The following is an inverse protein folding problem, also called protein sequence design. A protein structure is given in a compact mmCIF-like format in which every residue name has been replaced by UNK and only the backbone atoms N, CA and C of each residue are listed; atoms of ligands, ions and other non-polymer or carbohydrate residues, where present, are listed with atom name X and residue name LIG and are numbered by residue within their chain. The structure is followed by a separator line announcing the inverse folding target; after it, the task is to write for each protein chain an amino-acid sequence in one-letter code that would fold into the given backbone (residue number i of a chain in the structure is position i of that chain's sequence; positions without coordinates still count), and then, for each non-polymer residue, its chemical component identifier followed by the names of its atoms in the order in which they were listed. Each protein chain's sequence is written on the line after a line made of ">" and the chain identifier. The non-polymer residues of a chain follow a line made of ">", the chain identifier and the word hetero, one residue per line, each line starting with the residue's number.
data_IF_340232377095
#
_entry.id   IF_340232377095
#
_cell.length_a   1.000
_cell.length_b   1.000
_cell.length_c   1.000
_cell.angle_alpha   90.00
_cell.angle_beta   90.00
_cell.angle_gamma   90.00
#
_symmetry.space_group_name_H-M   'P 1'
#
loop_
_entity.id
_entity.type
_entity.pdbx_description
1 polymer ?
#
# COMPACT_ATOMS: atom_id res chain seq x y z
N UNK A 1 -48.92 1.98 -3.47
CA UNK A 1 -48.17 0.71 -3.18
C UNK A 1 -46.92 0.86 -4.49
N UNK A 2 -47.70 0.99 -5.26
CA UNK A 2 -47.07 0.88 -6.42
C UNK A 2 -46.09 1.71 -6.67
N UNK A 3 -46.75 3.04 -6.85
CA UNK A 3 -46.10 4.27 -6.99
C UNK A 3 -44.52 4.54 -5.81
N UNK A 4 -44.39 4.06 -4.76
CA UNK A 4 -43.53 4.22 -4.09
C UNK A 4 -42.08 3.22 -4.08
N UNK A 5 -42.67 1.98 -4.54
CA UNK A 5 -42.08 0.88 -5.06
C UNK A 5 -41.56 1.39 -6.50
N UNK A 6 -42.11 2.08 -7.14
CA UNK A 6 -41.17 2.35 -8.84
C UNK A 6 -40.29 4.03 -8.33
N UNK A 7 -40.66 4.40 -7.36
CA UNK A 7 -39.45 5.83 -6.99
C UNK A 7 -38.22 4.97 -6.17
N UNK A 8 -38.37 4.25 -5.23
CA UNK A 8 -37.21 3.58 -5.22
C UNK A 8 -36.25 2.83 -6.13
N UNK A 9 -36.64 1.90 -7.04
CA UNK A 9 -36.83 1.04 -7.99
C UNK A 9 -35.61 1.82 -9.15
N UNK A 10 -36.15 3.19 -9.44
CA UNK A 10 -35.50 4.24 -9.95
C UNK A 10 -34.77 5.15 -9.25
N UNK A 11 -34.69 5.46 -8.25
CA UNK A 11 -33.49 5.71 -7.20
C UNK A 11 -32.09 4.44 -7.23
N UNK A 12 -32.89 3.61 -7.06
CA UNK A 12 -31.67 2.52 -7.08
C UNK A 12 -30.72 2.38 -8.20
N UNK A 13 -31.44 2.54 -9.31
CA UNK A 13 -30.93 2.66 -10.69
C UNK A 13 -30.27 3.13 -11.09
N UNK A 14 -30.45 4.73 -10.80
CA UNK A 14 -29.42 5.98 -10.62
C UNK A 14 -28.42 6.01 -10.17
N UNK A 15 -28.31 5.17 -9.04
CA UNK A 15 -27.22 4.79 -7.59
C UNK A 15 -26.17 4.16 -8.54
N UNK A 16 -27.01 2.87 -9.07
CA UNK A 16 -25.63 1.86 -9.59
C UNK A 16 -25.23 2.21 -11.04
N UNK A 17 -25.85 3.22 -11.77
CA UNK A 17 -25.61 3.93 -12.98
C UNK A 17 -23.70 4.74 -12.80
N UNK A 18 -24.49 5.54 -11.27
CA UNK A 18 -23.51 6.68 -11.13
C UNK A 18 -22.26 5.85 -10.33
N UNK A 19 -22.82 4.88 -9.67
CA UNK A 19 -21.75 3.83 -9.03
C UNK A 19 -20.77 3.28 -10.51
N UNK A 20 -20.99 3.00 -11.39
CA UNK A 20 -20.77 2.35 -12.72
C UNK A 20 -19.57 3.19 -13.40
N UNK A 21 -20.45 4.22 -13.37
CA UNK A 21 -19.97 5.54 -14.35
C UNK A 21 -18.18 6.26 -13.09
N UNK A 22 -18.78 5.97 -11.69
CA UNK A 22 -17.10 6.94 -10.95
C UNK A 22 -16.42 5.57 -11.26
N UNK A 23 -16.57 4.15 -11.17
CA UNK A 23 -16.13 2.91 -11.20
C UNK A 23 -15.21 2.87 -12.65
N UNK A 24 -15.73 3.56 -13.45
CA UNK A 24 -15.08 3.37 -15.05
C UNK A 24 -14.28 4.48 -14.80
N UNK A 25 -14.50 5.57 -14.52
CA UNK A 25 -13.30 7.08 -14.49
C UNK A 25 -12.45 6.23 -13.33
N UNK A 26 -12.64 5.75 -12.14
CA UNK A 26 -11.36 5.05 -11.57
C UNK A 26 -10.68 4.09 -12.11
N UNK A 27 -11.43 3.44 -13.11
CA UNK A 27 -10.47 2.49 -13.70
C UNK A 27 -9.82 2.55 -14.92
N UNK A 28 -10.28 3.79 -15.48
CA UNK A 28 -9.66 4.51 -17.10
C UNK A 28 -8.53 5.05 -17.20
N UNK A 29 -7.58 5.15 -16.03
CA UNK A 29 -6.16 5.02 -15.99
C UNK A 29 -5.16 3.83 -15.50
N UNK A 30 -5.55 2.77 -15.05
CA UNK A 30 -5.71 1.62 -15.17
C UNK A 30 -5.56 1.10 -16.53
N UNK A 31 -6.76 0.80 -17.28
CA UNK A 31 -6.71 0.72 -18.76
C UNK A 31 -6.15 1.43 -19.53
N UNK A 32 -5.85 2.87 -19.46
CA UNK A 32 -4.59 3.50 -20.22
C UNK A 32 -3.10 3.03 -19.63
N UNK A 33 -2.48 2.56 -18.51
CA UNK A 33 -1.40 2.20 -18.14
C UNK A 33 -1.67 0.75 -18.87
N UNK A 34 -2.14 0.39 -18.89
CA UNK A 34 -1.91 -1.15 -19.69
C UNK A 34 -2.16 -1.01 -21.09
N UNK A 35 -2.89 -0.41 -21.60
CA UNK A 35 -2.62 0.06 -22.85
C UNK A 35 -1.29 0.62 -23.38
N UNK A 36 -0.81 1.47 -22.82
CA UNK A 36 0.60 2.47 -23.07
C UNK A 36 1.69 0.94 -23.02
N UNK A 37 1.42 0.04 -22.32
CA UNK A 37 2.84 -0.83 -21.83
C UNK A 37 2.78 -1.86 -22.85
N UNK A 38 1.48 -1.73 -23.81
CA UNK A 38 1.73 -2.60 -25.24
C UNK A 38 2.11 -2.10 -26.03
N UNK A 39 2.29 -0.57 -26.67
CA UNK A 39 2.78 0.29 -27.32
C UNK A 39 3.91 0.07 -27.55
N UNK A 40 4.44 0.38 -29.13
CA UNK A 40 5.94 0.53 -29.39
C UNK A 40 5.86 1.97 -28.74
N UNK A 41 7.28 1.75 -28.27
CA UNK A 41 8.04 3.52 -28.06
C UNK A 41 7.74 4.55 -28.75
N UNK A 42 7.33 4.82 -30.25
CA UNK A 42 6.92 5.51 -31.27
C UNK A 42 5.81 5.86 -30.64
N UNK A 43 4.68 5.11 -30.25
CA UNK A 43 3.27 5.49 -29.93
C UNK A 43 3.30 6.03 -28.53
N UNK A 44 4.25 5.71 -27.35
CA UNK A 44 3.98 6.38 -26.53
C UNK A 44 3.47 7.99 -26.11
N UNK A 45 3.98 8.34 -27.23
CA UNK A 45 3.57 10.17 -27.04
C UNK A 45 3.54 10.84 -28.56
N UNK A 46 2.35 10.22 -29.24
CA UNK A 46 1.87 11.01 -29.79
C UNK A 46 0.80 12.02 -29.82
N UNK A 47 0.83 12.88 -30.83
CA UNK A 47 -0.27 13.86 -30.26
C UNK A 47 -1.42 13.77 -30.48
N UNK A 48 -1.95 12.16 -30.62
CA UNK A 48 -2.91 11.63 -31.06
C UNK A 48 -3.27 10.38 -29.69
N UNK A 49 -3.73 10.94 -28.61
CA UNK A 49 -3.56 9.63 -28.12
C UNK A 49 -4.68 8.34 -27.94
N UNK A 50 -4.01 7.24 -28.61
CA UNK A 50 -5.29 6.33 -28.93
C UNK A 50 -4.97 5.71 -27.40
N UNK A 51 -6.44 4.77 -27.68
CA UNK A 51 -6.59 3.72 -26.27
C UNK A 51 -6.07 2.19 -26.47
N UNK A 52 -6.09 2.18 -28.04
CA UNK A 52 -5.99 0.85 -28.58
C UNK A 52 -4.31 1.23 -29.40
N UNK A 53 -3.93 0.36 -29.13
CA UNK A 53 -2.28 -0.09 -29.21
C UNK A 53 -2.90 -0.12 -30.82
N UNK A 54 -1.79 -0.14 -32.25
CA UNK A 54 -1.86 -0.25 -33.06
C UNK A 54 -1.21 -1.90 -33.39
N UNK A 55 -0.08 -1.76 -33.11
CA UNK A 55 0.88 -2.94 -32.68
C UNK A 55 0.92 -3.62 -31.31
N UNK A 56 0.48 -4.69 -30.74
CA UNK A 56 0.71 -5.44 -29.46
C UNK A 56 2.30 -5.83 -29.20
N UNK A 57 2.81 -4.72 -28.19
CA UNK A 57 3.95 -5.42 -27.92
C UNK A 57 4.34 -6.09 -26.68
N UNK A 58 3.75 -7.13 -26.74
CA UNK A 58 3.53 -8.20 -25.68
C UNK A 58 5.21 -8.43 -24.77
N UNK A 59 6.54 -8.51 -25.84
CA UNK A 59 7.79 -8.02 -25.64
C UNK A 59 7.80 -7.37 -24.44
N UNK A 60 7.41 -6.22 -24.70
CA UNK A 60 7.76 -5.38 -23.49
C UNK A 60 7.91 -5.55 -22.27
N UNK A 61 7.23 -6.45 -21.54
CA UNK A 61 6.74 -7.13 -20.29
C UNK A 61 8.39 -7.90 -20.59
N UNK A 62 8.65 -8.73 -21.21
CA UNK A 62 10.21 -9.69 -21.18
C UNK A 62 11.22 -8.78 -20.77
N UNK A 63 11.23 -7.70 -21.88
CA UNK A 63 12.26 -7.06 -21.92
C UNK A 63 12.07 -6.16 -20.39
N UNK A 64 11.11 -5.51 -20.34
CA UNK A 64 11.07 -4.74 -19.04
C UNK A 64 11.87 -5.64 -17.47
N UNK A 65 11.24 -7.08 -17.77
CA UNK A 65 11.57 -8.12 -16.28
C UNK A 65 13.04 -8.05 -16.50
N UNK A 66 13.73 -8.16 -17.95
CA UNK A 66 15.27 -8.79 -18.36
C UNK A 66 16.23 -7.68 -17.81
N UNK A 67 15.35 -5.99 -17.70
CA UNK A 67 16.02 -4.75 -17.62
C UNK A 67 16.42 -4.76 -16.44
N UNK A 68 16.32 -5.10 -15.29
CA UNK A 68 16.63 -4.82 -14.26
C UNK A 68 16.19 -6.28 -13.53
N UNK A 69 16.95 -6.46 -12.16
CA UNK A 69 16.80 -7.74 -11.59
C UNK A 69 15.42 -8.00 -10.98
N UNK A 70 14.42 -7.42 -11.20
CA UNK A 70 13.00 -7.95 -10.79
C UNK A 70 12.53 -8.77 -9.83
N UNK A 71 12.59 -10.02 -10.39
CA UNK A 71 12.94 -11.54 -9.56
C UNK A 71 13.61 -11.12 -8.57
N UNK A 72 14.37 -10.66 -8.18
CA UNK A 72 15.19 -10.12 -6.15
C UNK A 72 14.66 -8.95 -6.27
N UNK A 73 13.76 -8.46 -6.76
CA UNK A 73 13.15 -6.85 -5.84
C UNK A 73 11.67 -7.78 -5.38
N UNK A 74 11.23 -8.34 -6.53
CA UNK A 74 9.63 -9.56 -5.49
C UNK A 74 10.66 -10.15 -4.53
N UNK A 75 11.20 -10.95 -4.64
CA UNK A 75 11.52 -11.30 -3.54
C UNK A 75 12.11 -11.26 -2.14
N UNK A 76 12.53 -9.98 -2.41
CA UNK A 76 12.75 -8.86 -1.28
C UNK A 76 11.43 -8.41 -0.61
N UNK A 77 10.85 -7.71 -1.37
CA UNK A 77 9.30 -7.79 -0.97
C UNK A 77 8.68 -8.25 -0.09
N UNK A 78 8.59 -9.71 -0.68
CA UNK A 78 7.87 -10.61 -0.41
C UNK A 78 8.37 -11.31 1.11
N UNK A 79 9.92 -11.08 1.45
CA UNK A 79 10.11 -11.26 2.19
C UNK A 79 9.96 -10.19 3.50
N UNK A 80 10.21 -8.90 3.21
CA UNK A 80 9.75 -7.85 3.88
C UNK A 80 8.50 -7.87 4.62
N UNK A 81 7.68 -7.88 3.67
CA UNK A 81 6.27 -8.08 4.02
C UNK A 81 5.94 -9.48 4.55
N UNK A 82 6.05 -10.58 4.14
CA UNK A 82 5.88 -11.59 4.73
C UNK A 82 6.67 -11.95 6.14
N UNK A 83 7.48 -10.93 6.60
CA UNK A 83 8.06 -11.39 7.62
C UNK A 83 7.63 -10.46 8.87
N UNK A 84 7.35 -8.78 8.12
CA UNK A 84 7.36 -7.87 8.69
C UNK A 84 5.71 -7.96 9.56
N UNK A 85 4.19 -7.87 8.83
CA UNK A 85 3.08 -8.01 8.99
C UNK A 85 2.45 -8.72 9.54
N UNK A 86 2.92 -10.08 9.74
CA UNK A 86 2.60 -10.84 10.59
C UNK A 86 2.82 -10.73 12.16
N UNK A 87 4.56 -10.02 11.58
CA UNK A 87 5.01 -9.76 13.76
C UNK A 87 4.16 -7.88 13.95
N UNK A 88 4.10 -7.19 12.69
CA UNK A 88 3.63 -6.36 13.17
C UNK A 88 2.19 -6.19 13.88
N UNK A 89 1.26 -7.31 13.39
CA UNK A 89 -0.24 -8.04 13.81
C UNK A 89 -0.26 -8.51 14.98
N UNK A 90 0.86 -9.43 15.19
CA UNK A 90 1.02 -10.11 16.51
C UNK A 90 1.84 -8.78 17.53
N UNK A 91 2.35 -8.02 17.38
CA UNK A 91 2.56 -6.88 18.45
C UNK A 91 1.48 -6.10 18.56
N UNK A 92 0.71 -5.73 17.59
CA UNK A 92 0.05 -4.40 17.78
C UNK A 92 -1.25 -5.24 18.67
N UNK A 93 -2.00 -6.73 18.17
CA UNK A 93 -2.52 -7.48 18.80
C UNK A 93 -2.82 -7.35 20.78
N UNK A 94 -1.16 -7.85 20.98
CA UNK A 94 -0.87 -7.73 22.01
C UNK A 94 -0.81 -6.21 22.66
N UNK A 95 -0.51 -5.57 21.96
CA UNK A 95 -0.43 -4.43 23.04
C UNK A 95 -1.90 -3.53 23.51
N UNK A 96 -2.72 -4.06 22.13
CA UNK A 96 -4.03 -3.46 22.24
C UNK A 96 -4.40 -3.94 23.48
N UNK A 97 -4.54 -5.63 23.41
CA UNK A 97 -5.00 -6.40 24.52
C UNK A 97 -4.68 -5.88 25.87
N UNK A 98 -3.46 -6.03 26.09
CA UNK A 98 -2.75 -5.26 26.80
C UNK A 98 -3.48 -4.26 27.49
N UNK A 99 -3.16 -2.87 26.58
CA UNK A 99 -4.00 -1.63 27.32
C UNK A 99 -5.96 -1.77 27.31
N UNK A 100 -6.20 -3.03 26.67
CA UNK A 100 -7.88 -3.14 26.47
C UNK A 100 -8.39 -3.87 27.83
N UNK A 101 -7.31 -4.91 27.66
CA UNK A 101 -8.06 -6.07 29.42
C UNK A 101 -7.00 -5.79 30.59
N UNK A 102 -6.66 -5.44 30.58
CA UNK A 102 -5.08 -5.67 32.06
C UNK A 102 -5.28 -4.08 32.46
N UNK A 103 -5.45 -4.66 33.87
CA UNK A 103 -5.68 -3.04 34.67
C UNK A 103 -4.23 -3.46 34.95
N UNK A 104 -2.99 -2.83 34.94
CA UNK A 104 -1.62 -2.35 35.80
C UNK A 104 -1.27 -0.75 35.63
N UNK A 105 -0.23 -0.98 36.94
CA UNK A 105 -0.31 0.43 37.08
C UNK A 105 0.84 1.52 36.08
N UNK A 106 0.36 2.92 36.12
CA UNK A 106 0.77 3.48 34.81
C UNK A 106 0.22 3.19 33.40
N UNK A 107 -0.82 2.24 33.51
CA UNK A 107 -1.63 2.10 32.25
C UNK A 107 -1.70 3.25 31.58
N UNK A 108 -2.37 4.21 32.12
CA UNK A 108 -2.78 5.58 31.01
C UNK A 108 -1.77 6.80 30.58
N UNK A 109 -0.38 6.31 31.51
CA UNK A 109 0.71 7.13 31.62
C UNK A 109 1.56 6.19 29.93
N UNK A 110 1.37 5.23 30.69
CA UNK A 110 2.22 4.36 28.88
C UNK A 110 1.52 4.40 27.38
N UNK A 111 -0.10 4.27 27.89
CA UNK A 111 -0.64 4.89 27.00
C UNK A 111 -0.60 5.77 26.36
N UNK A 112 -0.77 7.42 27.05
CA UNK A 112 -0.12 8.36 26.42
C UNK A 112 1.32 8.59 25.64
N UNK A 113 1.86 7.85 26.36
CA UNK A 113 3.58 7.80 25.64
C UNK A 113 3.39 7.12 24.16
N UNK A 114 2.88 6.46 24.15
CA UNK A 114 2.41 5.69 23.14
C UNK A 114 1.85 6.19 21.95
N UNK A 115 1.29 6.80 22.24
CA UNK A 115 0.30 7.88 21.60
C UNK A 115 1.07 9.16 21.02
N UNK A 116 2.11 9.57 22.38
CA UNK A 116 3.03 10.92 22.15
C UNK A 116 3.88 10.40 20.86
N UNK A 117 4.38 8.84 21.24
CA UNK A 117 5.26 8.71 19.79
C UNK A 117 4.90 9.29 18.31
N UNK A 118 3.50 8.66 17.85
CA UNK A 118 2.74 9.09 16.70
C UNK A 118 3.26 10.18 16.33
N UNK A 119 3.25 11.24 17.19
CA UNK A 119 3.43 12.78 16.70
C UNK A 119 4.65 12.76 16.30
N UNK A 120 5.94 11.85 16.74
CA UNK A 120 7.07 12.07 16.02
C UNK A 120 7.35 12.36 14.29
N UNK A 121 7.06 13.34 13.86
CA UNK A 121 7.76 13.04 12.16
C UNK A 121 8.68 11.86 12.34
N UNK A 122 8.54 10.96 10.97
CA UNK A 122 9.61 10.09 11.12
C UNK A 122 11.03 10.38 10.20
N UNK A 123 10.79 11.65 9.23
CA UNK A 123 12.41 12.47 9.32
C UNK A 123 12.99 12.74 10.11
N UNK A 124 12.63 13.01 11.45
CA UNK A 124 13.19 13.12 13.07
C UNK A 124 14.61 11.69 13.31
N UNK A 125 13.43 10.58 13.10
CA UNK A 125 14.26 9.46 13.64
C UNK A 125 14.91 8.42 12.69
N UNK A 126 14.68 9.30 11.22
CA UNK A 126 15.40 8.38 10.09
C UNK A 126 17.23 8.36 10.21
N UNK A 127 17.42 9.44 10.85
CA UNK A 127 18.80 9.68 10.79
C UNK A 127 19.27 8.96 12.08
N UNK A 128 18.96 9.25 13.34
CA UNK A 128 19.17 8.24 14.31
C UNK A 128 19.29 6.76 14.06
N UNK A 129 18.20 6.22 13.36
CA UNK A 129 17.75 4.67 13.01
C UNK A 129 18.90 4.07 12.16
N UNK A 130 19.34 5.13 11.34
CA UNK A 130 20.33 4.77 10.14
C UNK A 130 21.94 4.84 10.89
N UNK A 131 21.99 5.53 11.97
CA UNK A 131 23.12 5.25 12.94
C UNK A 131 23.32 4.01 13.75
N UNK A 132 21.82 3.72 14.33
CA UNK A 132 21.62 2.58 15.14
C UNK A 132 22.10 1.43 14.15
N UNK A 133 21.20 1.18 12.79
CA UNK A 133 21.31 0.42 11.97
C UNK A 133 22.85 -0.24 11.34
N UNK A 134 23.67 0.59 11.27
CA UNK A 134 25.37 0.73 11.30
C UNK A 134 25.74 0.34 11.89
N UNK A 135 25.66 0.52 13.23
CA UNK A 135 26.50 0.18 14.49
C UNK A 135 26.08 -1.47 14.54
N UNK A 136 25.05 -1.82 14.58
CA UNK A 136 24.53 -3.17 14.53
C UNK A 136 25.43 -3.82 13.05
N UNK A 137 25.45 -3.06 12.20
CA UNK A 137 25.90 -3.99 10.45
C UNK A 137 24.77 -4.09 10.14
N UNK A 138 23.46 -4.08 10.25
CA UNK A 138 22.53 -4.06 9.75
C UNK A 138 22.28 -3.77 8.12
N UNK A 139 23.06 -2.57 7.82
CA UNK A 139 23.11 -1.45 6.57
C UNK A 139 23.30 -2.80 5.60
N UNK A 140 22.58 -2.30 4.08
CA UNK A 140 22.60 -3.23 3.29
C UNK A 140 21.91 -5.06 3.40
N UNK A 141 20.92 -4.82 4.40
CA UNK A 141 20.17 -6.12 4.60
C UNK A 141 18.97 -5.95 4.62
N UNK A 142 18.13 -6.63 4.71
CA UNK A 142 16.24 -6.24 4.34
C UNK A 142 15.93 -5.92 6.02
N UNK A 143 16.76 -6.13 7.45
CA UNK A 143 16.19 -5.81 8.64
C UNK A 143 16.20 -4.07 8.79
N UNK A 144 16.62 -3.62 8.35
CA UNK A 144 16.07 -2.15 8.63
C UNK A 144 14.89 -1.57 8.02
N UNK A 145 14.26 -2.77 6.84
CA UNK A 145 13.20 -2.25 6.50
C UNK A 145 11.94 -3.28 7.29
N UNK A 146 12.27 -4.38 7.73
CA UNK A 146 11.66 -5.42 8.64
C UNK A 146 11.32 -4.74 10.03
N UNK A 147 12.20 -4.41 10.61
CA UNK A 147 12.28 -4.45 12.09
C UNK A 147 11.44 -3.18 12.54
N UNK A 148 11.41 -2.00 11.80
CA UNK A 148 10.42 -0.74 11.83
C UNK A 148 9.10 -1.26 11.81
N UNK A 149 8.70 -2.11 10.92
CA UNK A 149 7.44 -2.35 10.53
C UNK A 149 6.62 -3.68 11.49
N UNK A 150 7.61 -4.20 12.04
CA UNK A 150 7.39 -5.32 12.83
C UNK A 150 6.78 -5.12 14.33
N UNK A 151 7.93 -3.80 15.15
CA UNK A 151 7.49 -3.71 16.36
C UNK A 151 6.97 -2.01 16.32
N UNK A 152 7.41 -1.13 15.26
CA UNK A 152 6.90 0.22 15.36
C UNK A 152 5.33 0.39 15.16
N UNK A 153 4.58 0.22 14.83
CA UNK A 153 3.04 0.45 14.13
C UNK A 153 2.30 0.51 15.50
N UNK A 154 2.32 2.05 15.84
CA UNK A 154 1.15 1.84 17.02
C UNK A 154 0.07 2.54 16.50
N UNK A 155 -0.15 2.67 15.53
CA UNK A 155 -1.27 2.65 14.23
C UNK A 155 -2.89 1.43 14.50
N UNK A 156 -2.11 0.14 14.98
CA UNK A 156 -3.01 -0.47 15.22
C UNK A 156 -3.51 -0.72 16.82
N UNK A 157 -3.48 0.15 17.83
CA UNK A 157 -3.56 0.47 19.02
C UNK A 157 -4.78 1.27 18.90
#
# INVERSE_FOLDING_TARGET
>A
MHALARKERIQTLVFQILILLLAAAFLFPIAWMLSTSLKAPEDIFTPKPDLIPDTWQFRNFAEAWNAQPFGRFLLNTLIVVGVSTPFAMLSATMVAFGFARINFWGRNALFLLVIGTMVIPWDVTAIPLYIEYKKLGLINTLWPMILPGAFGSAFFI
#
